data_IF_843796011198
#
_entry.id   IF_843796011198
#
_cell.length_a   1.000
_cell.length_b   1.000
_cell.length_c   1.000
_cell.angle_alpha   90.00
_cell.angle_beta   90.00
_cell.angle_gamma   90.00
#
_symmetry.space_group_name_H-M   'P 1'
#
loop_
_entity.id
_entity.type
_entity.pdbx_description
1 polymer ?
#
# COMPACT_ATOMS: atom_id res chain seq x y z
N UNK A 1 -21.04 -0.23 -4.93
CA UNK A 1 -20.06 0.52 -5.57
C UNK A 1 -21.03 1.73 -5.34
N UNK A 2 -20.66 2.87 -4.85
CA UNK A 2 -21.71 4.10 -5.04
C UNK A 2 -21.33 5.18 -5.96
N UNK A 3 -22.57 5.96 -6.30
CA UNK A 3 -22.41 6.85 -7.36
C UNK A 3 -21.14 7.97 -6.67
N UNK A 4 -20.96 8.44 -5.33
CA UNK A 4 -20.19 9.62 -5.17
C UNK A 4 -19.14 8.49 -4.15
N UNK A 5 -17.88 10.03 -4.42
CA UNK A 5 -16.69 10.02 -3.60
C UNK A 5 -17.17 9.42 -2.43
N UNK A 6 -16.45 8.75 -1.20
CA UNK A 6 -16.82 8.09 0.28
C UNK A 6 -15.45 8.54 0.39
N UNK A 7 -15.39 8.72 1.93
CA UNK A 7 -14.21 8.96 2.51
C UNK A 7 -13.04 7.28 2.85
N UNK A 8 -12.35 7.56 2.90
CA UNK A 8 -10.83 6.40 2.52
C UNK A 8 -11.15 5.63 3.23
N UNK A 9 -11.64 5.55 4.84
CA UNK A 9 -12.13 4.59 5.25
C UNK A 9 -13.41 3.52 5.14
N UNK A 10 -14.33 3.83 4.68
CA UNK A 10 -15.54 3.34 4.48
C UNK A 10 -15.52 2.85 2.89
N UNK A 11 -14.40 3.57 1.81
CA UNK A 11 -14.02 3.06 0.53
C UNK A 11 -13.55 1.60 0.72
N UNK A 12 -12.17 1.96 1.96
CA UNK A 12 -11.68 0.69 2.47
C UNK A 12 -11.99 -0.42 2.68
N UNK A 13 -13.22 -0.53 3.89
CA UNK A 13 -14.48 -1.28 4.28
C UNK A 13 -15.17 -1.93 3.68
N UNK A 14 -15.57 -1.41 2.90
CA UNK A 14 -16.51 -1.39 1.53
C UNK A 14 -15.68 -2.61 0.25
N UNK A 15 -14.27 -2.47 0.27
CA UNK A 15 -13.41 -3.03 -0.89
C UNK A 15 -13.01 -4.35 0.26
N UNK A 16 -12.72 -4.04 1.50
CA UNK A 16 -11.96 -5.35 2.04
C UNK A 16 -13.59 -6.61 2.63
N UNK A 17 -14.74 -6.34 2.38
CA UNK A 17 -15.80 -6.70 2.60
C UNK A 17 -15.98 -7.41 1.27
N UNK A 18 -16.13 -6.63 0.22
CA UNK A 18 -16.82 -7.34 -0.87
C UNK A 18 -15.38 -8.18 -1.62
N UNK A 19 -13.95 -8.35 -1.27
CA UNK A 19 -13.17 -8.61 -1.58
C UNK A 19 -12.90 -10.08 -1.08
N UNK A 20 -13.15 -10.45 -0.11
CA UNK A 20 -13.70 -11.76 1.30
C UNK A 20 -14.34 -12.43 0.81
N UNK A 21 -15.63 -11.66 0.38
CA UNK A 21 -16.57 -12.41 -0.14
C UNK A 21 -17.23 -12.65 -1.53
N UNK A 22 -16.54 -12.06 -2.51
CA UNK A 22 -16.89 -11.88 -3.45
C UNK A 22 -15.71 -13.07 -4.56
N UNK A 23 -15.46 -14.10 -3.74
CA UNK A 23 -14.32 -15.00 -4.61
C UNK A 23 -12.68 -14.38 -5.31
N UNK A 24 -12.91 -15.13 -6.57
CA UNK A 24 -12.30 -14.33 -7.68
C UNK A 24 -13.08 -13.16 -8.73
N UNK A 25 -13.97 -12.37 -8.21
CA UNK A 25 -14.44 -11.60 -8.95
C UNK A 25 -14.03 -10.07 -8.71
N UNK A 26 -13.80 -9.56 -9.52
CA UNK A 26 -13.13 -8.29 -9.40
C UNK A 26 -14.19 -6.88 -9.00
N UNK A 27 -13.56 -6.39 -8.16
CA UNK A 27 -14.12 -5.80 -6.98
C UNK A 27 -13.55 -4.29 -7.48
N UNK A 28 -14.41 -3.43 -8.10
CA UNK A 28 -13.89 -1.95 -8.42
C UNK A 28 -13.92 -1.31 -7.22
N UNK A 29 -13.07 0.06 -6.62
CA UNK A 29 -13.21 0.88 -6.01
C UNK A 29 -14.51 1.61 -6.22
N UNK A 30 -15.26 2.69 -5.16
CA UNK A 30 -15.85 4.05 -5.10
C UNK A 30 -14.97 5.10 -5.69
N UNK A 31 -15.85 5.74 -6.72
CA UNK A 31 -14.61 6.59 -7.01
C UNK A 31 -13.69 7.82 -6.10
N UNK A 32 -12.96 7.87 -6.13
CA UNK A 32 -11.48 8.08 -5.18
C UNK A 32 -11.24 9.74 -6.12
N UNK A 33 -11.74 11.33 -5.23
CA UNK A 33 -11.37 12.25 -5.26
C UNK A 33 -10.59 13.03 -4.00
N UNK A 34 -9.80 13.72 -4.25
CA UNK A 34 -9.08 14.51 -3.23
C UNK A 34 -9.33 16.04 -3.40
N UNK A 35 -8.86 17.18 -3.07
CA UNK A 35 -8.66 18.55 -2.72
C UNK A 35 -7.33 19.06 -3.74
N UNK A 36 -7.80 19.59 -4.87
CA UNK A 36 -6.19 19.97 -5.58
C UNK A 36 -5.32 20.85 -4.66
N UNK A 37 -5.92 21.27 -3.73
CA UNK A 37 -4.85 21.99 -2.37
C UNK A 37 -3.82 21.05 -1.12
N UNK A 38 -4.85 19.55 -1.24
CA UNK A 38 -4.27 18.93 -0.27
C UNK A 38 -2.67 19.02 -0.50
N UNK A 39 -2.27 18.16 0.61
CA UNK A 39 -0.82 17.43 0.37
C UNK A 39 -0.72 16.27 -0.13
N UNK A 40 0.31 15.77 -1.14
CA UNK A 40 0.62 14.56 -2.02
C UNK A 40 0.28 13.13 -1.06
N UNK A 41 0.60 14.12 0.07
CA UNK A 41 0.56 12.60 1.42
C UNK A 41 -1.20 11.80 1.40
N UNK A 42 -1.52 13.41 1.58
CA UNK A 42 -3.51 13.16 2.37
C UNK A 42 -3.91 13.13 1.04
N UNK A 43 -3.62 12.95 -0.46
CA UNK A 43 -4.19 12.62 -2.04
C UNK A 43 -3.95 10.69 -1.78
N UNK A 44 -2.57 10.87 -1.34
CA UNK A 44 -2.54 9.39 -1.29
C UNK A 44 -2.86 8.27 -1.00
N UNK A 45 -3.09 9.41 0.16
CA UNK A 45 -4.05 8.15 1.20
C UNK A 45 -5.29 7.14 0.85
N UNK A 46 -5.85 8.68 -0.51
CA UNK A 46 -7.09 7.69 -0.82
C UNK A 46 -6.54 6.76 -1.69
N UNK A 47 -5.74 6.81 -2.67
CA UNK A 47 -5.33 5.52 -3.30
C UNK A 47 -4.63 4.16 -2.59
N UNK A 48 -4.00 4.25 -1.35
CA UNK A 48 -3.52 3.68 -0.29
C UNK A 48 -5.32 2.85 0.22
N UNK A 49 -6.26 3.56 0.29
CA UNK A 49 -7.29 2.75 0.79
C UNK A 49 -8.14 1.90 -0.19
N UNK A 50 -7.77 2.60 -1.53
CA UNK A 50 -8.19 1.25 -2.06
C UNK A 50 -7.83 0.39 -3.31
N UNK A 51 -6.31 0.21 -2.65
CA UNK A 51 -5.21 -0.39 -3.47
C UNK A 51 -5.71 -1.61 -3.56
N UNK A 52 -6.52 -2.66 -3.11
CA UNK A 52 -7.05 -4.06 -3.48
C UNK A 52 -8.31 -4.02 -3.88
N UNK A 53 -8.08 -2.76 -5.05
CA UNK A 53 -9.20 -3.05 -5.82
C UNK A 53 -8.79 -3.06 -6.98
N UNK A 54 -9.77 -2.46 -8.08
CA UNK A 54 -9.61 -1.90 -9.41
C UNK A 54 -9.79 -0.37 -9.24
N UNK A 55 -8.91 0.27 -9.24
CA UNK A 55 -9.28 2.23 -9.23
C UNK A 55 -9.70 2.72 -9.40
N UNK A 56 -10.58 3.46 -9.37
CA UNK A 56 -11.84 4.72 -10.08
C UNK A 56 -11.50 5.89 -9.39
N UNK A 57 -10.70 6.58 -10.56
CA UNK A 57 -10.33 8.27 -9.98
C UNK A 57 -11.14 9.23 -10.84
N UNK A 58 -11.42 10.04 -10.08
CA UNK A 58 -12.67 11.29 -10.49
C UNK A 58 -12.14 12.73 -10.14
N UNK A 59 -10.78 12.81 -10.39
CA UNK A 59 -10.17 13.97 -10.63
C UNK A 59 -9.89 14.88 -11.73
N UNK A 60 -9.80 15.84 -11.90
CA UNK A 60 -9.38 16.51 -13.20
C UNK A 60 -7.84 16.40 -13.69
N UNK A 61 -7.07 15.56 -14.15
CA UNK A 61 -5.53 15.18 -14.33
C UNK A 61 -4.97 16.61 -15.13
N UNK A 62 -6.13 17.99 -15.75
CA UNK A 62 -5.48 18.68 -15.97
C UNK A 62 -5.37 19.69 -15.08
N UNK A 63 -5.66 19.77 -13.73
CA UNK A 63 -5.38 20.56 -13.11
C UNK A 63 -4.74 20.00 -11.81
N UNK A 64 -4.42 18.65 -12.03
CA UNK A 64 -3.49 18.51 -10.78
C UNK A 64 -2.24 19.13 -10.57
N UNK A 65 -1.53 19.81 -9.97
CA UNK A 65 -0.33 20.08 -9.58
C UNK A 65 0.79 19.30 -9.45
N UNK A 66 1.82 19.30 -9.89
CA UNK A 66 3.08 18.44 -10.24
C UNK A 66 3.52 17.73 -8.77
N UNK A 67 3.06 17.65 -7.79
CA UNK A 67 3.45 16.38 -6.57
C UNK A 67 2.46 15.39 -6.93
N UNK A 68 0.95 16.01 -7.02
CA UNK A 68 -0.07 14.80 -7.46
C UNK A 68 0.29 14.27 -8.46
N UNK A 69 0.44 15.01 -9.73
CA UNK A 69 1.20 14.22 -11.08
C UNK A 69 1.71 12.74 -10.41
N UNK A 70 2.95 13.16 -10.02
CA UNK A 70 4.13 12.66 -9.55
C UNK A 70 3.67 11.20 -8.91
N UNK A 71 2.91 11.80 -7.98
CA UNK A 71 2.53 10.85 -6.74
C UNK A 71 1.20 9.84 -7.36
N UNK A 72 0.26 10.30 -8.36
CA UNK A 72 -0.44 9.31 -8.94
C UNK A 72 0.08 8.61 -10.17
N UNK A 73 1.47 9.10 -10.90
CA UNK A 73 1.80 8.10 -11.56
C UNK A 73 2.63 6.87 -11.04
N UNK A 74 3.13 7.07 -9.49
CA UNK A 74 3.52 6.54 -8.47
C UNK A 74 2.96 5.25 -8.05
N UNK A 75 1.91 5.62 -7.84
CA UNK A 75 0.58 5.14 -7.12
C UNK A 75 -0.01 3.89 -8.54
N UNK A 76 -0.40 4.54 -9.81
CA UNK A 76 -0.67 3.52 -10.63
C UNK A 76 0.22 2.58 -11.22
N UNK A 77 1.46 2.77 -10.81
CA UNK A 77 2.33 2.41 -11.82
C UNK A 77 2.78 1.22 -10.58
N UNK A 78 2.70 1.38 -9.35
CA UNK A 78 2.84 0.47 -8.86
C UNK A 78 1.36 -0.69 -8.73
N UNK A 79 0.67 -0.28 -8.81
CA UNK A 79 -0.78 -1.18 -8.99
C UNK A 79 -0.86 -1.60 -10.24
N UNK A 80 -0.46 -1.09 -11.24
CA UNK A 80 -0.48 -1.95 -12.40
C UNK A 80 0.42 -2.83 -12.69
N UNK A 81 1.94 -2.89 -12.22
CA UNK A 81 2.76 -3.88 -11.82
C UNK A 81 2.57 -5.04 -10.91
N UNK A 82 1.94 -4.82 -9.84
CA UNK A 82 1.35 -5.89 -9.07
C UNK A 82 -0.21 -6.06 -9.16
N UNK A 83 -0.62 -5.76 -9.97
CA UNK A 83 -2.01 -5.80 -9.69
C UNK A 83 -2.56 -7.71 -9.76
N UNK A 84 -1.79 -8.62 -10.50
CA UNK A 84 -2.42 -9.88 -10.25
C UNK A 84 -2.10 -10.13 -8.86
N UNK A 85 -0.97 -9.90 -8.00
CA UNK A 85 -1.28 -9.94 -6.51
C UNK A 85 -2.43 -9.18 -5.87
N UNK A 86 -2.55 -8.40 -6.38
CA UNK A 86 -3.62 -7.26 -5.35
C UNK A 86 -5.17 -7.78 -5.50
N UNK A 87 -5.33 -8.37 -7.00
CA UNK A 87 -6.79 -8.62 -7.20
C UNK A 87 -6.83 -10.00 -6.56
N UNK A 88 -6.09 -11.18 -7.05
CA UNK A 88 -6.05 -12.48 -7.10
C UNK A 88 -5.01 -13.11 -6.38
N UNK A 89 -4.36 -12.52 -5.30
CA UNK A 89 -3.54 -12.81 -4.36
C UNK A 89 -4.96 -12.87 -3.03
N UNK A 90 -4.28 -13.99 -1.92
CA UNK A 90 -5.13 -14.18 -1.15
C UNK A 90 -4.94 -13.03 -0.41
N UNK A 91 -6.29 -12.75 0.42
CA UNK A 91 -6.80 -11.35 1.05
C UNK A 91 -6.84 -12.12 2.55
N UNK A 92 -5.61 -11.67 3.23
CA UNK A 92 -5.82 -11.35 4.91
C UNK A 92 -6.05 -9.76 5.19
N UNK A 93 -7.27 -9.74 6.31
CA UNK A 93 -7.62 -8.10 6.77
C UNK A 93 -7.60 -8.53 8.29
N UNK A 94 -6.71 -7.24 8.96
CA UNK A 94 -6.96 -7.88 10.42
C UNK A 94 -7.36 -7.09 11.11
N UNK A 95 -7.88 -7.12 12.29
CA UNK A 95 -8.75 -6.21 13.19
C UNK A 95 -9.85 -5.38 12.69
N UNK A 96 -11.37 -6.12 12.22
CA UNK A 96 -12.33 -5.48 11.03
C UNK A 96 -12.98 -4.88 12.20
N UNK A 97 -13.07 -5.12 13.61
CA UNK A 97 -13.64 -4.00 14.61
C UNK A 97 -12.91 -2.56 14.65
N UNK A 98 -11.53 -2.43 14.10
CA UNK A 98 -10.79 -1.61 13.96
C UNK A 98 -10.71 -0.67 12.42
N UNK A 99 -11.73 -1.06 11.82
CA UNK A 99 -11.76 -0.48 10.66
C UNK A 99 -10.70 -1.35 9.66
N UNK A 100 -9.85 -2.42 10.00
CA UNK A 100 -8.62 -3.02 9.54
C UNK A 100 -7.66 -2.36 9.50
N UNK A 101 -6.83 -2.89 11.22
CA UNK A 101 -5.46 -2.49 10.73
C UNK A 101 -4.62 -2.50 10.07
N UNK A 102 -4.63 -3.50 9.47
CA UNK A 102 -4.15 -4.14 8.03
C UNK A 102 -4.58 -4.95 6.92
N UNK A 103 -3.77 -4.87 5.72
CA UNK A 103 -4.71 -5.44 4.58
C UNK A 103 -3.49 -6.17 3.88
N UNK A 104 -3.39 -7.30 3.64
CA UNK A 104 -2.63 -8.17 2.83
C UNK A 104 -3.33 -8.86 1.63
N UNK A 105 -2.22 -8.55 0.84
CA UNK A 105 -2.59 -9.66 -0.38
C UNK A 105 -1.06 -10.54 -0.81
N UNK A 106 -1.42 -11.80 -0.47
CA UNK A 106 -0.47 -12.58 -0.24
C UNK A 106 -0.01 -13.69 -2.19
N UNK A 107 0.58 -13.88 -2.36
CA UNK A 107 0.98 -14.47 -3.49
C UNK A 107 2.02 -15.54 -3.00
N UNK A 108 2.68 -16.82 -3.75
CA UNK A 108 3.66 -17.84 -3.70
C UNK A 108 5.29 -17.04 -3.42
N UNK A 109 5.55 -16.17 -3.53
CA UNK A 109 6.61 -15.43 -3.16
C UNK A 109 6.82 -13.91 -2.65
N UNK A 110 5.67 -13.51 -2.57
CA UNK A 110 5.59 -11.88 -2.32
C UNK A 110 4.31 -11.63 -1.49
N UNK A 111 4.16 -10.22 -0.83
CA UNK A 111 3.44 -9.88 0.02
C UNK A 111 3.08 -8.30 -0.01
N UNK A 112 1.84 -7.79 -0.01
CA UNK A 112 1.81 -6.11 -0.55
C UNK A 112 0.76 -5.81 1.02
N UNK A 113 1.40 -5.29 1.70
CA UNK A 113 0.65 -5.02 2.84
C UNK A 113 0.38 -3.58 2.88
N UNK A 114 -1.10 -2.93 3.24
CA UNK A 114 -1.14 -1.82 3.48
C UNK A 114 -1.38 -1.70 5.02
N UNK A 115 -0.74 -0.82 5.99
CA UNK A 115 -0.78 -0.44 7.44
C UNK A 115 -1.65 0.86 7.56
N UNK A 116 -2.63 0.47 7.99
CA UNK A 116 -3.82 1.37 8.42
C UNK A 116 -4.02 1.82 10.21
N UNK A 117 -3.85 0.87 11.07
CA UNK A 117 -2.84 1.11 12.31
C UNK A 117 -1.77 0.95 13.10
N UNK A 118 -1.56 0.30 13.91
CA UNK A 118 -0.74 0.25 14.50
C UNK A 118 -0.65 -1.36 14.33
N UNK A 119 0.12 -2.05 13.87
CA UNK A 119 0.52 -3.43 13.07
C UNK A 119 1.84 -3.51 12.72
N UNK A 120 1.69 -4.91 12.85
CA UNK A 120 3.58 -5.79 12.15
C UNK A 120 3.18 -6.38 10.62
N UNK A 121 4.28 -5.60 9.91
CA UNK A 121 4.08 -6.81 8.46
C UNK A 121 5.26 -7.85 8.63
N UNK A 122 4.74 -8.76 8.39
CA UNK A 122 5.60 -9.62 8.17
C UNK A 122 6.24 -9.85 6.80
N UNK A 123 7.59 -10.00 6.73
CA UNK A 123 8.46 -9.85 5.60
C UNK A 123 8.91 -11.36 5.17
N UNK A 124 8.33 -12.28 5.67
CA UNK A 124 9.34 -13.82 5.68
C UNK A 124 9.06 -14.26 4.08
N UNK A 125 8.38 -13.78 3.27
CA UNK A 125 8.12 -13.64 1.68
C UNK A 125 9.62 -13.39 0.89
N UNK A 126 9.46 -13.54 -0.18
CA UNK A 126 10.82 -13.40 -1.28
C UNK A 126 10.86 -11.55 -1.60
N UNK A 127 9.70 -11.48 -1.72
CA UNK A 127 9.58 -9.78 -1.93
C UNK A 127 8.37 -9.68 -1.21
N UNK A 128 8.42 -8.26 -0.58
CA UNK A 128 7.40 -7.99 0.43
C UNK A 128 7.23 -6.41 0.18
N UNK A 129 5.82 -5.58 -0.12
CA UNK A 129 5.68 -4.42 0.00
C UNK A 129 4.37 -3.55 0.72
N UNK A 130 5.03 -2.64 1.96
CA UNK A 130 4.10 -2.35 2.83
C UNK A 130 4.06 -0.91 2.38
N UNK A 131 3.00 -0.33 2.21
CA UNK A 131 2.16 1.02 2.39
C UNK A 131 1.83 1.41 3.62
N UNK A 132 2.87 2.57 3.96
CA UNK A 132 2.52 3.22 5.44
C UNK A 132 1.30 4.23 5.24
N UNK A 133 0.25 3.85 5.82
CA UNK A 133 -1.63 4.61 5.72
C UNK A 133 -2.08 4.51 7.13
N UNK A 134 -0.81 4.75 8.15
CA UNK A 134 -1.21 5.81 9.38
C UNK A 134 -0.53 6.90 9.11
N UNK A 135 -0.56 7.73 10.68
CA UNK A 135 -0.40 9.21 10.72
C UNK A 135 1.21 8.97 11.33
N UNK A 136 1.71 7.80 11.31
CA UNK A 136 2.92 7.74 12.00
C UNK A 136 4.01 7.52 11.28
N UNK A 137 5.16 8.29 11.47
CA UNK A 137 6.36 7.73 10.45
C UNK A 137 7.36 6.85 11.22
N UNK A 138 6.76 5.83 10.23
CA UNK A 138 7.50 4.18 10.59
C UNK A 138 6.54 2.99 10.59
N UNK A 139 7.33 2.04 10.12
CA UNK A 139 6.55 0.96 9.64
C UNK A 139 7.31 0.01 10.91
N UNK A 140 6.57 -1.13 11.66
CA UNK A 140 7.45 -2.59 12.10
C UNK A 140 7.39 -3.07 11.60
N UNK A 141 8.01 -4.01 11.23
CA UNK A 141 8.57 -5.19 10.40
C UNK A 141 9.26 -6.49 11.22
N UNK A 142 8.73 -7.70 10.90
CA UNK A 142 9.56 -8.75 11.24
C UNK A 142 9.81 -9.63 9.84
N UNK A 143 10.38 -10.78 10.59
CA UNK A 143 10.68 -11.70 9.50
C UNK A 143 11.94 -11.01 8.37
N UNK A 144 12.50 -10.30 8.63
CA UNK A 144 13.59 -9.36 7.39
C UNK A 144 15.00 -9.49 7.51
N UNK A 145 15.42 -10.21 8.52
CA UNK A 145 17.13 -10.16 9.01
C UNK A 145 17.73 -10.42 7.58
N UNK A 146 18.61 -9.84 7.32
CA UNK A 146 19.85 -10.12 6.45
C UNK A 146 19.09 -9.22 4.83
N UNK A 147 17.61 -8.98 4.96
CA UNK A 147 17.15 -9.01 3.28
C UNK A 147 17.62 -7.70 3.17
N UNK A 148 17.48 -6.89 2.09
CA UNK A 148 17.61 -5.34 1.58
C UNK A 148 15.89 -4.68 1.57
N UNK A 149 16.66 -3.69 2.71
CA UNK A 149 14.93 -2.48 2.21
C UNK A 149 15.76 -1.43 1.27
N UNK A 150 14.64 -0.50 0.57
CA UNK A 150 13.97 0.47 0.46
C UNK A 150 13.30 0.89 0.09
N UNK A 151 12.91 2.47 1.02
CA UNK A 151 12.31 2.95 1.30
C UNK A 151 11.95 4.36 0.70
N UNK A 152 10.78 4.78 0.16
CA UNK A 152 10.31 5.48 -1.11
C UNK A 152 9.48 6.52 -0.14
N UNK A 153 8.90 8.17 -0.69
CA UNK A 153 8.09 8.69 -0.27
C UNK A 153 6.48 8.30 -1.47
N UNK A 154 5.36 8.93 -0.70
CA UNK A 154 4.54 9.08 -1.82
C UNK A 154 4.57 9.29 -3.29
N UNK A 155 5.57 9.84 -3.60
CA UNK A 155 6.02 10.04 -4.80
C UNK A 155 6.86 8.95 -5.29
N UNK A 156 7.44 8.15 -4.95
CA UNK A 156 8.09 7.00 -5.58
C UNK A 156 9.82 7.37 -5.15
N UNK A 157 9.88 8.46 -4.50
CA UNK A 157 11.33 9.33 -4.16
C UNK A 157 12.13 8.37 -3.25
N UNK A 158 13.08 8.01 -3.71
CA UNK A 158 13.86 6.84 -2.49
C UNK A 158 14.54 7.65 -1.35
N UNK A 159 14.16 7.58 -0.22
CA UNK A 159 14.42 8.44 1.52
C UNK A 159 15.30 7.83 1.86
N UNK A 160 15.32 6.15 1.96
CA UNK A 160 16.69 5.71 2.40
C UNK A 160 16.33 4.29 1.71
N UNK A 161 18.01 3.26 1.54
CA UNK A 161 18.08 2.00 1.52
C UNK A 161 19.16 1.22 2.31
N UNK A 162 18.70 0.08 2.50
CA UNK A 162 20.17 -0.45 3.32
C UNK A 162 19.93 -2.09 3.62
N UNK A 163 20.86 -2.62 4.30
CA UNK A 163 20.09 -3.86 4.86
C UNK A 163 19.61 -4.13 6.21
N UNK A 164 18.85 -5.16 6.41
CA UNK A 164 18.11 -5.20 7.77
C UNK A 164 18.76 -5.92 8.60
N UNK A 165 19.13 -5.44 10.03
CA UNK A 165 20.16 -6.11 10.65
C UNK A 165 19.35 -7.11 11.78
N UNK A 166 18.20 -6.59 11.78
CA UNK A 166 17.36 -7.56 13.06
C UNK A 166 16.42 -8.31 12.93
N UNK A 167 15.89 -8.81 13.51
CA UNK A 167 14.36 -9.79 13.05
C UNK A 167 13.48 -9.00 13.24
N UNK A 168 13.33 -8.08 14.45
CA UNK A 168 11.98 -7.20 14.04
C UNK A 168 13.01 -5.74 14.14
N UNK A 169 11.89 -4.63 13.17
CA UNK A 169 12.97 -3.56 13.31
C UNK A 169 11.64 -2.64 13.06
N UNK A 170 12.31 -1.19 13.33
CA UNK A 170 11.13 -0.34 12.93
C UNK A 170 11.88 0.78 12.13
N UNK A 171 11.04 0.81 10.53
CA UNK A 171 11.81 2.20 9.38
C UNK A 171 11.26 2.69 9.19
N UNK A 172 11.67 3.84 9.11
CA UNK A 172 11.09 5.27 9.24
C UNK A 172 10.22 5.36 7.86
N UNK A 173 9.62 4.71 7.57
CA UNK A 173 8.33 4.67 6.40
C UNK A 173 7.43 5.97 6.39
N UNK A 174 8.01 6.64 5.55
CA UNK A 174 6.72 8.16 5.39
C UNK A 174 5.82 8.24 5.34
N UNK A 175 4.27 8.89 6.10
CA UNK A 175 3.44 9.05 5.69
C UNK A 175 2.94 8.53 3.70
N UNK A 176 1.76 7.81 3.54
CA UNK A 176 1.56 7.15 2.27
C UNK A 176 2.79 7.08 1.59
N UNK A 177 4.12 6.42 2.37
CA UNK A 177 4.92 6.53 1.40
C UNK A 177 5.50 4.62 1.52
N UNK A 178 6.05 4.26 0.90
CA UNK A 178 6.31 2.84 0.67
C UNK A 178 7.61 2.06 1.37
N UNK A 179 7.96 0.95 1.53
CA UNK A 179 8.86 0.12 2.43
C UNK A 179 9.13 -1.52 1.23
N UNK A 180 10.11 -1.14 0.55
CA UNK A 180 10.30 -2.72 -0.85
C UNK A 180 11.12 -3.49 0.50
N UNK A 181 11.06 -5.14 0.63
CA UNK A 181 12.03 -5.74 1.38
C UNK A 181 12.13 -6.90 0.37
N UNK A 182 13.15 -7.30 -0.08
CA UNK A 182 13.73 -7.89 -1.08
C UNK A 182 14.82 -8.75 -0.57
N UNK A 183 15.14 -10.27 -1.02
CA UNK A 183 16.11 -11.12 -0.28
C UNK A 183 17.40 -10.36 -0.91
N UNK A 184 18.89 -10.67 0.04
CA UNK A 184 20.01 -9.94 -0.51
C UNK A 184 20.57 -11.45 -1.68
N UNK A 185 20.88 -10.52 -2.83
CA UNK A 185 21.08 -11.77 -3.62
C UNK A 185 22.73 -12.33 -2.87
N UNK A 186 22.87 -13.57 -2.78
CA UNK A 186 23.95 -14.41 -2.07
C UNK A 186 25.07 -14.07 -3.49
N UNK A 187 25.33 -13.23 -3.84
CA UNK A 187 27.22 -13.67 -4.34
C UNK A 187 27.54 -14.57 -3.76
N UNK A 188 27.40 -16.17 -4.29
CA UNK A 188 28.33 -17.27 -3.94
C UNK A 188 29.58 -16.90 -4.85
N UNK A 189 30.53 -16.87 -3.79
CA UNK A 189 31.76 -16.49 -4.57
C UNK A 189 32.47 -17.94 -4.42
#
# INVERSE_FOLDING_TARGET
VGDCPIDAIKNRQDIVNMRLTSGKTAVHSDMVAWNYEDSAESAACQLASILFSVPQISVRLDELNEEHKKMLKFYLGFWKEHRDILLNGILTAENPECNYSSVTASGDNARITAVYADSVVDCTAKYTAAVNVTKKKGLVLEGCAGKRFRIVNCMGEETQSGIVKSEIIRLPVPISGMVFITESEIKVM
#
